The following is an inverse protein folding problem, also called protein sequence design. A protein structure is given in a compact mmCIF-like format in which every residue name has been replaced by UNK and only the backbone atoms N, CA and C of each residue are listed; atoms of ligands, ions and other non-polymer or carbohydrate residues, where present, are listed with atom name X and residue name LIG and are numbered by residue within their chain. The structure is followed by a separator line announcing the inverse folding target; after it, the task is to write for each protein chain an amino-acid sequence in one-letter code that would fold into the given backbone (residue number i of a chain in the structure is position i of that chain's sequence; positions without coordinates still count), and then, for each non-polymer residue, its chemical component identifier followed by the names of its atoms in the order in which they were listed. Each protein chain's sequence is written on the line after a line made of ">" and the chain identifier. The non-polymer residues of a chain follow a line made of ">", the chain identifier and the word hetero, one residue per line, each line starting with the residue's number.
data_IF_338388347266
#
_entry.id   IF_338388347266
#
_cell.length_a   1.000
_cell.length_b   1.000
_cell.length_c   1.000
_cell.angle_alpha   90.00
_cell.angle_beta   90.00
_cell.angle_gamma   90.00
#
_symmetry.space_group_name_H-M   'P 1'
#
loop_
_entity.id
_entity.type
_entity.pdbx_description
1 polymer ?
#
# COMPACT_ATOMS: atom_id res chain seq x y z
N UNK A 1 -33.33 -2.35 23.22
CA UNK A 1 -32.38 -2.03 21.26
C UNK A 1 -32.08 -3.55 21.55
N UNK A 2 -32.10 -4.34 20.26
CA UNK A 2 -31.50 -5.40 20.02
C UNK A 2 -30.55 -5.71 19.84
N UNK A 3 -29.82 -7.02 20.49
CA UNK A 3 -28.40 -7.17 20.52
C UNK A 3 -28.13 -7.36 18.92
N UNK A 4 -29.03 -7.56 18.06
CA UNK A 4 -28.67 -7.94 16.66
C UNK A 4 -28.50 -7.09 16.20
N UNK A 5 -29.04 -5.81 16.34
CA UNK A 5 -28.48 -4.51 15.62
C UNK A 5 -27.27 -3.95 16.13
N UNK A 6 -27.06 -3.68 17.21
CA UNK A 6 -25.15 -3.85 17.85
C UNK A 6 -24.42 -4.74 17.38
N UNK A 7 -24.47 -5.59 16.93
CA UNK A 7 -23.45 -6.73 16.36
C UNK A 7 -23.27 -6.26 14.67
N UNK A 8 -24.64 -5.66 14.08
CA UNK A 8 -24.42 -5.17 13.22
C UNK A 8 -23.68 -3.96 12.37
N UNK A 9 -23.93 -2.82 13.84
CA UNK A 9 -23.62 -2.01 13.56
C UNK A 9 -22.05 -1.88 14.17
N UNK A 10 -21.31 -3.05 14.68
CA UNK A 10 -20.33 -3.09 15.21
C UNK A 10 -19.55 -3.79 14.43
N UNK A 11 -19.77 -4.43 13.18
CA UNK A 11 -19.47 -4.97 12.19
C UNK A 11 -19.17 -4.22 11.02
N UNK A 12 -20.32 -3.26 10.63
CA UNK A 12 -20.04 -1.94 9.64
C UNK A 12 -19.00 -1.26 10.02
N UNK A 13 -18.94 -1.00 11.18
CA UNK A 13 -17.88 0.24 11.54
C UNK A 13 -16.49 -0.60 11.45
N UNK A 14 -16.06 -1.61 11.82
CA UNK A 14 -15.06 -1.84 11.62
C UNK A 14 -14.79 -2.58 9.99
N UNK A 15 -15.70 -2.97 9.35
CA UNK A 15 -15.04 -2.96 7.77
C UNK A 15 -14.93 -1.46 7.07
N UNK A 16 -15.70 -0.50 7.66
CA UNK A 16 -15.45 0.79 7.26
C UNK A 16 -14.15 1.34 7.88
N UNK A 17 -13.16 0.96 9.05
CA UNK A 17 -11.77 1.55 9.67
C UNK A 17 -11.40 0.24 8.25
N UNK A 18 -11.35 -0.76 8.18
CA UNK A 18 -10.25 -1.64 7.10
C UNK A 18 -9.95 -1.44 5.44
N UNK A 19 -11.57 -0.62 5.20
CA UNK A 19 -11.71 -0.29 3.93
C UNK A 19 -10.45 1.10 3.70
N UNK A 20 -10.46 1.94 4.95
CA UNK A 20 -10.24 3.06 5.31
C UNK A 20 -8.65 2.83 5.22
N UNK A 21 -8.15 1.97 5.91
CA UNK A 21 -6.77 1.60 5.94
C UNK A 21 -6.40 1.15 4.62
N UNK A 22 -7.06 -0.01 4.31
CA UNK A 22 -6.52 -0.40 2.77
C UNK A 22 -6.89 1.20 1.45
N UNK A 23 -7.60 1.48 2.08
CA UNK A 23 -7.84 2.91 0.80
C UNK A 23 -6.34 4.05 0.90
N UNK A 24 -6.18 4.17 1.92
CA UNK A 24 -5.00 5.16 2.57
C UNK A 24 -3.21 4.32 1.99
N UNK A 25 -3.93 2.61 2.09
CA UNK A 25 -2.05 2.28 1.73
C UNK A 25 -2.07 2.42 0.27
N UNK A 26 -3.20 2.07 -0.75
CA UNK A 26 -3.76 2.24 -2.01
C UNK A 26 -3.07 3.82 -2.52
N UNK A 27 -3.50 4.67 -1.62
CA UNK A 27 -2.93 6.02 -1.94
C UNK A 27 -1.65 5.99 -1.93
N UNK A 28 -1.28 5.83 -0.82
CA UNK A 28 0.55 5.75 -0.58
C UNK A 28 1.54 5.45 -1.61
N UNK A 29 1.16 3.66 -1.72
CA UNK A 29 1.74 3.14 -2.42
C UNK A 29 1.24 3.14 -4.22
N UNK A 30 0.22 3.95 -4.77
CA UNK A 30 -0.09 4.37 -5.56
C UNK A 30 0.65 5.66 -5.82
N UNK A 31 0.14 6.98 -4.94
CA UNK A 31 0.54 7.85 -5.31
C UNK A 31 2.38 8.34 -5.48
N UNK A 32 3.23 7.21 -4.28
CA UNK A 32 4.73 7.27 -4.96
C UNK A 32 4.97 6.65 -6.00
N UNK A 33 4.67 5.58 -5.75
CA UNK A 33 4.87 5.05 -7.82
C UNK A 33 4.60 5.92 -8.70
N UNK A 34 3.69 7.08 -8.70
CA UNK A 34 3.38 8.09 -9.91
C UNK A 34 4.21 9.35 -9.42
N UNK A 35 4.96 9.73 -8.55
CA UNK A 35 5.90 10.11 -8.07
C UNK A 35 7.23 10.00 -9.03
N UNK A 36 7.61 8.50 -8.55
CA UNK A 36 8.56 8.39 -8.93
C UNK A 36 8.92 7.80 -10.30
N UNK A 37 7.73 7.77 -11.00
CA UNK A 37 6.97 7.10 -12.75
C UNK A 37 7.99 8.62 -12.83
N UNK A 38 7.25 9.54 -12.59
CA UNK A 38 7.63 11.09 -13.14
C UNK A 38 8.91 11.77 -13.49
N UNK A 39 9.33 11.03 -12.04
CA UNK A 39 11.23 11.13 -11.98
C UNK A 39 11.30 10.35 -12.83
N UNK A 40 11.13 8.80 -13.42
CA UNK A 40 11.79 8.13 -14.49
C UNK A 40 11.64 8.48 -15.58
N UNK A 41 10.39 9.10 -16.01
CA UNK A 41 10.33 10.05 -17.44
C UNK A 41 11.22 11.26 -17.93
N UNK A 42 11.76 11.58 -16.45
CA UNK A 42 12.23 12.53 -16.52
C UNK A 42 11.32 14.43 -16.18
N UNK A 43 10.52 13.69 -16.45
CA UNK A 43 9.20 14.99 -15.95
C UNK A 43 9.59 15.82 -14.92
N UNK A 44 10.09 14.96 -13.82
CA UNK A 44 10.88 15.94 -12.63
C UNK A 44 12.13 15.20 -12.45
N UNK A 45 13.08 16.37 -12.84
CA UNK A 45 14.89 16.25 -13.02
C UNK A 45 15.24 15.90 -14.04
N UNK A 46 16.05 16.91 -14.68
CA UNK A 46 16.64 16.74 -16.08
C UNK A 46 18.07 16.39 -16.02
N UNK A 47 18.78 15.68 -16.89
CA UNK A 47 19.90 15.18 -16.85
C UNK A 47 21.01 15.03 -15.91
N UNK A 48 20.49 13.93 -14.66
CA UNK A 48 21.53 13.60 -13.86
C UNK A 48 20.86 12.03 -14.24
N UNK A 49 22.12 11.08 -14.26
CA UNK A 49 22.63 9.90 -14.41
C UNK A 49 21.51 9.24 -13.52
N UNK A 50 20.73 8.16 -14.13
CA UNK A 50 19.59 7.84 -13.43
C UNK A 50 19.76 7.06 -12.15
N UNK A 51 19.34 7.56 -11.03
CA UNK A 51 19.49 6.84 -10.13
C UNK A 51 18.30 4.53 -10.40
N UNK A 52 18.76 3.88 -10.26
CA UNK A 52 18.01 2.77 -10.52
C UNK A 52 17.30 3.14 -9.49
N UNK A 53 15.80 3.59 -9.83
CA UNK A 53 14.68 3.62 -9.38
C UNK A 53 13.57 2.75 -9.63
N UNK A 54 14.12 1.58 -10.59
CA UNK A 54 13.16 0.53 -10.94
C UNK A 54 12.82 -0.40 -9.57
N UNK A 55 13.83 -0.46 -9.02
CA UNK A 55 13.53 -1.74 -7.62
C UNK A 55 12.35 -1.08 -6.73
N UNK A 56 12.88 0.16 -6.01
CA UNK A 56 11.62 0.98 -5.52
C UNK A 56 10.36 1.12 -6.13
N UNK A 57 10.05 1.46 -7.24
CA UNK A 57 9.04 1.58 -8.33
C UNK A 57 8.18 -0.14 -7.91
N UNK A 58 8.97 -1.12 -8.73
CA UNK A 58 8.48 -2.37 -8.26
C UNK A 58 7.45 -2.63 -6.68
N UNK A 59 8.87 -2.24 -6.17
CA UNK A 59 7.72 -2.85 -4.53
C UNK A 59 6.66 -1.86 -3.89
N UNK A 60 6.50 -0.41 -4.79
CA UNK A 60 5.15 0.52 -4.62
C UNK A 60 4.29 -0.16 -5.22
N UNK A 61 4.45 -0.94 -6.86
CA UNK A 61 3.38 -1.12 -7.68
C UNK A 61 2.77 -2.70 -6.81
N UNK A 62 4.02 -3.36 -6.18
CA UNK A 62 3.66 -4.68 -5.60
C UNK A 62 2.51 -4.42 -4.44
N UNK A 63 2.94 -3.47 -3.16
CA UNK A 63 2.26 -2.89 -2.41
C UNK A 63 1.03 -2.52 -2.42
N UNK A 64 0.62 -1.84 -4.40
CA UNK A 64 -0.79 -1.59 -4.39
C UNK A 64 -1.10 -2.30 -4.64
N UNK A 65 -0.73 -3.59 -5.57
CA UNK A 65 -1.69 -4.76 -5.55
C UNK A 65 -1.99 -5.32 -4.89
N UNK A 66 -0.82 -5.55 -3.57
CA UNK A 66 -1.60 -6.19 -2.17
C UNK A 66 -2.76 -5.67 -1.71
N UNK A 67 -2.73 -3.93 -1.92
CA UNK A 67 -3.89 -3.07 -1.04
C UNK A 67 -4.85 -4.17 -1.55
N UNK A 68 -5.01 -3.95 -3.20
CA UNK A 68 -6.22 -3.87 -3.84
C UNK A 68 -6.71 -5.62 -3.37
N UNK A 69 -6.07 -6.08 -3.58
CA UNK A 69 -6.28 -7.99 -3.01
C UNK A 69 -6.64 -8.01 -1.55
N UNK A 70 -6.05 -7.51 -0.72
CA UNK A 70 -6.71 -7.59 0.56
C UNK A 70 -7.69 -6.47 0.95
N UNK A 71 -8.12 -5.39 -0.10
CA UNK A 71 -9.64 -4.74 -0.40
C UNK A 71 -10.78 -5.59 -0.70
N UNK A 72 -10.23 -6.64 -1.32
CA UNK A 72 -11.20 -7.88 -2.19
C UNK A 72 -11.45 -8.47 -0.95
N UNK A 73 -10.61 -9.09 -0.62
CA UNK A 73 -10.77 -10.35 0.89
C UNK A 73 -11.16 -9.82 1.97
N UNK A 74 -11.09 -8.62 2.52
CA UNK A 74 -11.77 -7.72 3.26
C UNK A 74 -13.49 -7.54 3.02
N UNK A 75 -13.26 -7.74 1.58
CA UNK A 75 -15.11 -7.97 0.94
C UNK A 75 -15.72 -9.16 1.36
N UNK A 76 -15.12 -9.93 0.85
CA UNK A 76 -15.31 -11.23 0.69
C UNK A 76 -15.53 -11.66 2.51
N UNK A 77 -15.07 -11.64 3.37
CA UNK A 77 -15.53 -11.91 4.44
C UNK A 77 -16.58 -10.60 5.08
N UNK A 78 -16.63 -9.56 4.97
CA UNK A 78 -17.81 -8.80 5.45
C UNK A 78 -19.21 -9.41 4.89
N UNK A 79 -18.95 -10.23 2.99
CA UNK A 79 -20.33 -10.77 2.68
C UNK A 79 -20.63 -11.83 3.31
N UNK A 80 -19.44 -12.52 3.77
CA UNK A 80 -19.42 -13.85 4.49
C UNK A 80 -19.97 -13.89 5.76
N UNK A 81 -20.17 -12.67 6.48
CA UNK A 81 -20.25 -12.44 7.99
C UNK A 81 -22.00 -12.12 7.99
N UNK A 82 -22.22 -11.32 6.74
CA UNK A 82 -23.37 -10.67 6.33
C UNK A 82 -24.69 -11.90 6.23
N UNK A 83 -24.17 -13.09 5.26
CA UNK A 83 -25.03 -14.02 5.28
C UNK A 83 -24.93 -14.59 6.24
N UNK A 84 -23.63 -15.32 7.33
CA UNK A 84 -24.42 -15.90 9.04
C UNK A 84 -25.34 -15.16 9.58
N UNK A 85 -25.15 -13.49 9.57
CA UNK A 85 -26.51 -13.30 10.43
C UNK A 85 -27.82 -13.21 9.81
N UNK A 86 -27.91 -13.31 8.51
CA UNK A 86 -29.34 -14.17 8.10
C UNK A 86 -29.62 -15.39 8.25
N UNK A 87 -28.49 -16.36 8.27
CA UNK A 87 -28.85 -17.89 8.17
C UNK A 87 -29.05 -18.08 9.31
N UNK A 88 -28.41 -17.78 10.48
CA UNK A 88 -28.36 -18.02 12.28
C UNK A 88 -27.24 -18.77 12.43
N UNK A 89 -26.13 -19.78 11.29
CA UNK A 89 -25.46 -20.83 11.56
C UNK A 89 -24.12 -19.96 11.83
N UNK A 90 -23.55 -19.76 12.96
CA UNK A 90 -21.95 -19.30 12.79
C UNK A 90 -20.72 -20.28 12.14
N UNK A 91 -20.50 -20.10 11.29
CA UNK A 91 -19.59 -20.72 10.22
C UNK A 91 -17.85 -20.51 10.51
N UNK A 92 -17.26 -20.72 10.89
CA UNK A 92 -16.23 -19.97 10.69
C UNK A 92 -15.22 -19.52 9.50
N UNK A 93 -15.78 -19.69 8.40
CA UNK A 93 -15.38 -19.66 7.17
C UNK A 93 -14.76 -18.18 7.02
N UNK A 94 -15.27 -17.26 7.57
CA UNK A 94 -14.82 -15.53 7.47
C UNK A 94 -13.57 -15.56 8.21
N UNK A 95 -12.85 -16.42 8.69
CA UNK A 95 -11.20 -16.38 9.11
C UNK A 95 -10.08 -16.14 8.32
N UNK A 96 -10.21 -17.14 7.57
CA UNK A 96 -9.26 -17.55 6.21
C UNK A 96 -9.22 -16.19 5.44
N UNK A 97 -10.60 -15.84 5.22
CA UNK A 97 -10.32 -14.14 4.07
C UNK A 97 -10.26 -13.57 5.06
N UNK A 98 -10.02 -12.90 6.10
CA UNK A 98 -9.50 -11.93 7.26
C UNK A 98 -8.11 -12.08 7.91
N UNK A 99 -7.77 -12.92 7.79
CA UNK A 99 -6.26 -13.44 7.53
C UNK A 99 -5.42 -12.85 6.64
N UNK A 100 -5.87 -13.52 5.05
CA UNK A 100 -5.46 -13.14 4.01
C UNK A 100 -5.61 -11.72 3.94
N UNK A 101 -6.69 -11.13 4.19
CA UNK A 101 -6.87 -9.85 4.08
C UNK A 101 -5.65 -8.82 4.89
N UNK A 102 -5.24 -9.40 6.06
CA UNK A 102 -4.34 -8.77 6.99
C UNK A 102 -3.26 -8.91 6.71
N UNK A 103 -3.04 -10.13 6.19
CA UNK A 103 -1.65 -10.61 5.34
C UNK A 103 -1.49 -9.39 4.24
N UNK A 104 -2.43 -9.13 3.35
CA UNK A 104 -2.11 -8.43 2.31
C UNK A 104 -1.77 -6.86 2.87
N UNK A 105 -2.57 -6.31 3.69
CA UNK A 105 -2.46 -4.96 4.58
C UNK A 105 -0.44 -5.17 4.92
N UNK A 106 -0.39 -6.00 5.86
CA UNK A 106 1.12 -6.13 6.23
C UNK A 106 1.47 -5.78 5.20
N UNK A 107 1.93 -7.02 4.19
CA UNK A 107 2.96 -6.68 2.98
C UNK A 107 3.25 -5.51 2.30
N UNK A 108 1.35 -4.91 2.10
CA UNK A 108 1.52 -3.59 1.26
C UNK A 108 2.27 -2.35 2.35
N UNK A 109 2.24 -2.52 3.43
CA UNK A 109 2.86 -1.67 4.24
C UNK A 109 4.47 -1.52 4.53
N UNK A 110 4.82 -3.09 4.08
CA UNK A 110 5.88 -3.37 4.55
C UNK A 110 6.84 -2.93 2.70
N UNK A 111 5.77 -3.07 1.70
CA UNK A 111 6.70 -2.58 0.61
C UNK A 111 6.78 -1.33 0.56
N UNK A 112 5.79 -0.46 0.86
CA UNK A 112 5.87 1.08 1.03
C UNK A 112 7.02 1.54 1.69
N UNK A 113 7.06 0.72 3.08
CA UNK A 113 8.67 1.07 3.99
C UNK A 113 9.69 0.75 3.21
N UNK A 114 10.01 -0.35 2.74
CA UNK A 114 10.98 -0.58 1.76
C UNK A 114 11.27 -0.13 0.85
N UNK A 115 10.24 0.23 -0.10
CA UNK A 115 10.45 1.44 -1.16
C UNK A 115 11.02 2.70 -0.44
N UNK A 116 10.35 3.28 0.53
CA UNK A 116 11.06 4.19 0.58
C UNK A 116 12.55 4.63 1.34
N UNK A 117 13.00 3.59 2.26
CA UNK A 117 14.01 3.35 3.08
C UNK A 117 15.14 2.78 1.54
N UNK A 118 15.06 2.32 0.35
CA UNK A 118 15.71 1.76 -0.95
C UNK A 118 15.66 3.04 -1.62
N UNK A 119 14.88 3.79 -1.80
CA UNK A 119 14.98 5.55 -2.42
C UNK A 119 15.90 6.06 -1.45
N UNK A 120 15.38 6.21 0.06
CA UNK A 120 16.05 7.35 0.57
C UNK A 120 18.09 6.96 0.80
N UNK A 121 18.04 5.38 0.86
CA UNK A 121 19.32 5.27 0.47
C UNK A 121 20.21 5.43 -0.64
N UNK A 122 19.63 5.25 -1.95
CA UNK A 122 20.13 6.10 -3.48
C UNK A 122 20.29 7.64 -3.25
N UNK A 123 19.45 8.00 -2.79
CA UNK A 123 19.46 9.55 -2.48
C UNK A 123 20.96 9.98 -1.68
N UNK A 124 21.30 9.32 -0.86
CA UNK A 124 22.35 9.32 -0.19
C UNK A 124 23.96 8.92 -0.60
N UNK A 125 23.40 7.64 -1.61
CA UNK A 125 24.69 7.45 -2.48
C UNK A 125 24.99 8.16 -3.84
N UNK A 126 24.63 9.07 -4.23
CA UNK A 126 24.20 9.77 -4.81
C UNK A 126 25.42 11.06 -4.23
N UNK A 127 26.55 11.24 -4.26
CA UNK A 127 27.28 12.65 -4.20
C UNK A 127 27.06 13.63 -5.21
N UNK A 128 26.73 14.94 -4.46
CA UNK A 128 26.08 16.15 -5.02
C UNK A 128 27.43 16.62 -6.11
N UNK A 129 26.62 16.73 -6.84
CA UNK A 129 27.69 16.71 -8.25
C UNK A 129 28.21 18.49 -8.19
N UNK A 130 28.25 19.27 -6.99
CA UNK A 130 27.82 20.80 -7.04
C UNK A 130 29.44 20.84 -7.05
N UNK A 131 31.05 19.75 -7.05
CA UNK A 131 32.33 19.54 -7.00
C UNK A 131 32.60 19.03 -8.69
N UNK A 132 32.00 19.17 -9.93
CA UNK A 132 32.24 18.83 -10.89
C UNK A 132 32.36 20.59 -12.05
N UNK A 133 31.84 21.24 -10.91
CA UNK A 133 32.00 22.79 -11.88
C UNK A 133 33.16 23.64 -11.99
N UNK A 134 33.97 23.13 -10.64
CA UNK A 134 34.95 24.21 -9.88
C UNK A 134 36.32 23.29 -10.86
N UNK A 135 36.35 22.16 -11.33
CA UNK A 135 37.70 21.68 -12.02
C UNK A 135 37.74 21.61 -13.48
N UNK A 136 36.79 22.74 -14.31
CA UNK A 136 37.01 22.74 -15.71
C UNK A 136 37.56 24.28 -15.62
N UNK A 137 37.89 25.00 -15.23
CA UNK A 137 38.33 26.43 -15.36
C UNK A 137 39.68 26.79 -14.53
N UNK A 138 40.88 25.69 -14.75
CA UNK A 138 42.22 25.66 -14.07
C UNK A 138 42.92 25.08 -15.35
#
# INVERSE_FOLDING_TARGET
>A
MDARSQQIRASAMSFSLLVGAFRFLGWLNGGAALVLTGFSLGIVGGDIAAPDLQLPLELLLAGLLASCVGALFAYLAQVSLLRQGYSGHLTRAHWPAQLLAMLCYLLSALAFCAACWLAAGQALADPPQMTAYVGRYF
#
